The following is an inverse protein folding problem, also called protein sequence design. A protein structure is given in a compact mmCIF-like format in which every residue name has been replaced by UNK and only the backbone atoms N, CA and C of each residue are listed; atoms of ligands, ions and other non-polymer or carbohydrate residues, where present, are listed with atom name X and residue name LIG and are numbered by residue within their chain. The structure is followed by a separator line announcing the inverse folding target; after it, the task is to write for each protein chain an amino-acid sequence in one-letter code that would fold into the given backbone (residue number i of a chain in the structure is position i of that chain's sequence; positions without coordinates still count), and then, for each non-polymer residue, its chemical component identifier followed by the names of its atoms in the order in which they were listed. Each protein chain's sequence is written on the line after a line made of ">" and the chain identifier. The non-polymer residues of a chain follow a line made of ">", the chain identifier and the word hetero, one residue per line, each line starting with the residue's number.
data_IF_715610995544
#
_entry.id   IF_715610995544
#
_cell.length_a   1.000
_cell.length_b   1.000
_cell.length_c   1.000
_cell.angle_alpha   90.00
_cell.angle_beta   90.00
_cell.angle_gamma   90.00
#
_symmetry.space_group_name_H-M   'P 1'
#
loop_
_entity.id
_entity.type
_entity.pdbx_description
1 polymer ?
#
# COMPACT_ATOMS: atom_id res chain seq x y z
N UNK A 1 -15.29 -2.06 19.50
CA UNK A 1 -15.37 -1.57 18.07
C UNK A 1 -14.00 -2.15 17.26
N UNK A 2 -14.64 -2.79 15.60
CA UNK A 2 -13.63 -3.48 14.97
C UNK A 2 -13.18 -2.13 14.10
N UNK A 3 -11.85 -1.50 14.09
CA UNK A 3 -11.26 -0.89 13.15
C UNK A 3 -11.84 -1.72 11.24
N UNK A 4 -12.17 -0.55 10.62
CA UNK A 4 -12.15 -0.46 8.96
C UNK A 4 -11.14 -1.01 8.59
N UNK A 5 -10.77 -1.71 7.66
CA UNK A 5 -9.80 -2.13 6.73
C UNK A 5 -10.08 -1.88 5.36
N UNK A 6 -9.40 -1.27 4.76
CA UNK A 6 -10.07 -0.98 2.94
C UNK A 6 -8.38 -1.85 2.38
N UNK A 7 -8.36 -2.26 1.62
CA UNK A 7 -7.30 -3.32 1.23
C UNK A 7 -7.98 -3.13 -0.30
N UNK A 8 -6.57 -2.62 -1.24
CA UNK A 8 -6.26 -2.09 -2.68
C UNK A 8 -5.79 -3.28 -3.25
N UNK A 9 -6.63 -4.26 -4.00
CA UNK A 9 -6.43 -5.32 -4.93
C UNK A 9 -5.88 -4.82 -6.31
N UNK A 10 -4.63 -4.59 -6.28
CA UNK A 10 -3.99 -4.13 -7.63
C UNK A 10 -3.92 -5.24 -9.28
N UNK A 11 -4.44 -6.43 -8.57
CA UNK A 11 -4.95 -7.38 -9.73
C UNK A 11 -3.57 -7.74 -10.04
N UNK A 12 -3.82 -7.70 -11.53
CA UNK A 12 -2.24 -8.24 -12.71
C UNK A 12 -1.90 -6.36 -13.47
N UNK A 13 -2.01 -4.94 -12.53
CA UNK A 13 -0.95 -4.27 -13.11
C UNK A 13 -0.23 -3.64 -12.00
N UNK A 14 0.37 -2.63 -12.98
CA UNK A 14 1.96 -2.27 -12.61
C UNK A 14 2.85 -2.82 -12.73
N UNK A 15 4.08 -2.36 -12.88
CA UNK A 15 5.42 -2.90 -12.74
C UNK A 15 6.07 -3.01 -11.61
N UNK A 16 7.76 -3.01 -11.39
CA UNK A 16 8.11 -2.58 -10.08
C UNK A 16 8.19 -1.39 -9.75
N UNK A 17 8.52 -0.36 -10.73
CA UNK A 17 8.83 1.14 -10.55
C UNK A 17 7.45 1.76 -9.99
N UNK A 18 6.04 1.14 -11.00
CA UNK A 18 5.13 2.14 -11.03
C UNK A 18 4.26 1.59 -9.67
N UNK A 19 4.71 0.13 -9.22
CA UNK A 19 4.46 -0.33 -7.98
C UNK A 19 4.75 0.25 -6.48
N UNK A 20 6.28 0.67 -6.77
CA UNK A 20 7.10 1.46 -5.91
C UNK A 20 6.28 2.91 -5.78
N UNK A 21 6.27 3.45 -6.96
CA UNK A 21 5.78 4.42 -6.58
C UNK A 21 4.65 4.67 -6.35
N UNK A 22 3.34 4.06 -6.65
CA UNK A 22 1.93 3.85 -5.86
C UNK A 22 2.24 3.56 -4.58
N UNK A 23 2.83 2.81 -4.02
CA UNK A 23 3.52 2.54 -2.47
C UNK A 23 3.63 4.05 -1.53
N UNK A 24 4.54 4.52 -2.27
CA UNK A 24 5.02 5.76 -1.68
C UNK A 24 4.25 7.29 -1.50
N UNK A 25 3.20 6.55 -3.01
CA UNK A 25 2.45 8.24 -2.89
C UNK A 25 1.27 8.00 -2.15
N UNK A 26 0.84 6.42 -1.29
CA UNK A 26 -0.02 5.96 -1.01
C UNK A 26 0.20 6.46 0.60
N UNK A 27 1.44 5.78 0.98
CA UNK A 27 2.20 6.66 2.35
C UNK A 27 1.68 8.59 2.02
N UNK A 28 2.57 8.56 1.35
CA UNK A 28 2.87 10.72 1.68
C UNK A 28 1.48 10.83 1.75
N UNK A 29 0.00 10.06 0.86
CA UNK A 29 -0.83 10.69 1.01
C UNK A 29 -2.06 10.27 2.19
N UNK A 30 -1.55 9.47 3.12
CA UNK A 30 -2.45 8.65 4.20
C UNK A 30 -2.45 9.74 5.10
N UNK A 31 -1.28 10.38 5.30
CA UNK A 31 -1.27 10.76 6.54
C UNK A 31 -1.21 11.00 7.61
N UNK A 32 -0.87 10.85 8.88
CA UNK A 32 -0.60 10.75 10.08
C UNK A 32 -1.73 11.01 10.69
N UNK A 33 -2.71 10.00 11.38
CA UNK A 33 -3.88 10.48 12.32
C UNK A 33 -5.14 9.79 11.68
N UNK A 34 -5.52 8.92 11.03
CA UNK A 34 -6.78 8.38 10.92
C UNK A 34 -7.07 7.29 11.94
N UNK A 35 -7.89 7.71 12.56
CA UNK A 35 -7.90 6.61 13.83
C UNK A 35 -9.31 5.63 13.39
N UNK A 36 -9.14 4.61 13.66
CA UNK A 36 -10.16 3.94 13.32
C UNK A 36 -9.99 2.94 11.75
N UNK A 37 -9.02 3.52 11.32
CA UNK A 37 -9.38 3.00 9.47
C UNK A 37 -7.69 2.54 9.26
N UNK A 38 -7.86 0.72 9.02
CA UNK A 38 -6.38 0.45 8.33
C UNK A 38 -6.51 0.13 7.01
N UNK A 39 -5.19 0.44 6.57
CA UNK A 39 -4.93 0.41 4.64
C UNK A 39 -3.92 -0.80 4.72
N UNK A 40 -4.31 -1.48 3.35
CA UNK A 40 -3.46 -2.45 2.67
C UNK A 40 -3.48 -2.57 1.38
N UNK A 41 -2.40 -3.20 0.77
CA UNK A 41 -2.29 -3.43 -0.47
C UNK A 41 -2.32 -4.17 -0.89
N UNK A 42 -2.38 -4.98 -2.26
CA UNK A 42 -1.92 -6.12 -2.71
C UNK A 42 -1.39 -6.23 -4.21
N UNK A 43 -0.03 -6.02 -4.28
CA UNK A 43 0.49 -5.83 -5.41
C UNK A 43 0.53 -7.34 -6.03
N UNK A 44 0.53 -7.63 -7.36
CA UNK A 44 1.07 -8.74 -7.86
C UNK A 44 2.70 -9.60 -7.46
N UNK A 45 2.44 -10.76 -7.18
CA UNK A 45 3.52 -11.54 -6.67
C UNK A 45 5.05 -10.97 -6.94
N UNK A 46 5.46 -10.76 -8.16
CA UNK A 46 6.83 -10.35 -8.36
C UNK A 46 7.03 -9.35 -7.67
N UNK A 47 6.55 -8.05 -7.23
CA UNK A 47 6.49 -6.60 -7.09
C UNK A 47 6.29 -6.76 -5.46
N UNK A 48 6.18 -7.86 -4.50
CA UNK A 48 5.98 -7.99 -3.00
C UNK A 48 6.96 -7.44 -2.35
N UNK A 49 8.13 -7.72 -2.79
CA UNK A 49 9.29 -7.42 -1.91
C UNK A 49 9.46 -5.90 -2.39
N UNK A 50 9.36 -5.13 -3.53
CA UNK A 50 9.87 -4.31 -4.07
C UNK A 50 9.01 -2.92 -3.60
N UNK A 51 7.54 -3.43 -3.12
CA UNK A 51 6.25 -2.73 -2.62
C UNK A 51 6.61 -2.71 -1.31
N UNK A 52 6.96 -4.06 -0.43
CA UNK A 52 7.14 -3.88 1.20
C UNK A 52 8.70 -2.98 1.39
N UNK A 53 9.39 -3.10 0.55
CA UNK A 53 10.34 -1.80 0.82
C UNK A 53 10.06 -0.73 0.52
N UNK A 54 9.38 -0.25 0.02
CA UNK A 54 8.84 1.07 -0.17
C UNK A 54 7.67 1.60 1.01
N UNK A 55 6.77 0.61 1.78
CA UNK A 55 6.45 0.66 2.43
C UNK A 55 7.15 0.48 4.24
N UNK A 56 8.59 0.17 4.32
CA UNK A 56 9.03 0.32 5.54
C UNK A 56 8.65 1.40 6.10
N UNK A 57 8.27 1.59 7.57
CA UNK A 57 7.87 2.28 8.77
C UNK A 57 6.62 3.25 8.43
N UNK A 58 5.54 2.44 7.21
CA UNK A 58 4.46 3.10 7.43
C UNK A 58 3.33 2.71 8.44
#
# INVERSE_FOLDING_TARGET
>A
MRPYLVAGNWKMNTDSKSGVALAQALVAGWGAGKTGVEMAVCPPFPYLTAVNQALQGS
#
